data_IF_081429477620
#
_entry.id   IF_081429477620
#
_cell.length_a   1.000
_cell.length_b   1.000
_cell.length_c   1.000
_cell.angle_alpha   90.00
_cell.angle_beta   90.00
_cell.angle_gamma   90.00
#
_symmetry.space_group_name_H-M   'P 1'
#
loop_
_entity.id
_entity.type
_entity.pdbx_description
1 polymer ?
#
# COMPACT_ATOMS: atom_id res chain seq x y z
N UNK A 1 3.94 -6.75 9.15
CA UNK A 1 5.32 -5.91 10.14
C UNK A 1 6.61 -6.75 10.11
N UNK A 2 7.23 -7.13 8.87
CA UNK A 2 9.01 -7.80 9.11
C UNK A 2 9.46 -6.97 8.28
N UNK A 3 9.05 -6.15 7.37
CA UNK A 3 10.15 -5.47 5.97
C UNK A 3 10.62 -4.22 6.77
N UNK A 4 9.34 -3.75 7.55
CA UNK A 4 10.17 -2.52 8.29
C UNK A 4 11.21 -2.77 9.43
N UNK A 5 10.56 -3.90 10.16
CA UNK A 5 11.70 -4.10 11.09
C UNK A 5 13.29 -4.50 10.57
N UNK A 6 13.73 -5.24 9.50
CA UNK A 6 14.20 -5.72 8.68
C UNK A 6 15.19 -4.37 7.64
N UNK A 7 14.66 -3.06 7.76
CA UNK A 7 15.09 -1.83 7.10
C UNK A 7 15.41 -1.20 8.41
N UNK A 8 15.20 -1.25 9.91
CA UNK A 8 15.56 -0.57 10.87
C UNK A 8 16.66 -1.41 11.05
N UNK A 9 16.85 -2.71 10.63
CA UNK A 9 18.13 -3.15 11.39
C UNK A 9 19.98 -2.66 10.32
N UNK A 10 19.56 -2.06 9.08
CA UNK A 10 20.28 -1.35 8.21
C UNK A 10 20.56 -0.03 8.66
N UNK A 11 21.50 0.00 9.50
CA UNK A 11 22.15 1.41 10.02
C UNK A 11 21.26 2.74 9.59
N UNK A 12 20.50 3.21 9.03
CA UNK A 12 19.70 4.24 9.21
C UNK A 12 18.87 4.47 10.21
N UNK A 13 18.71 3.96 11.27
CA UNK A 13 17.49 4.59 12.26
C UNK A 13 16.90 5.20 12.51
N UNK A 14 17.72 6.33 12.29
CA UNK A 14 16.87 7.87 12.08
C UNK A 14 16.32 8.30 10.57
N UNK A 15 16.56 8.24 9.63
CA UNK A 15 16.48 8.45 8.43
C UNK A 15 14.70 7.68 8.20
N UNK A 16 14.91 6.16 8.81
CA UNK A 16 13.83 5.05 8.61
C UNK A 16 12.53 5.19 8.89
N UNK A 17 12.71 5.86 10.17
CA UNK A 17 11.98 6.28 11.28
C UNK A 17 10.40 7.49 11.09
N UNK A 18 11.86 8.59 10.26
CA UNK A 18 11.47 9.90 10.01
C UNK A 18 10.43 9.51 8.45
N UNK A 19 10.29 8.27 7.63
CA UNK A 19 9.91 7.86 6.55
C UNK A 19 8.35 8.57 6.48
N UNK A 20 7.81 8.85 5.86
CA UNK A 20 6.20 8.35 5.77
C UNK A 20 5.75 7.26 4.97
N UNK A 21 5.99 6.47 5.83
CA UNK A 21 5.73 5.05 5.86
C UNK A 21 4.70 4.60 5.30
N UNK A 22 3.25 5.31 5.28
CA UNK A 22 2.10 4.87 5.24
C UNK A 22 1.79 4.55 3.34
N UNK A 23 2.50 5.47 2.45
CA UNK A 23 2.57 4.90 1.33
C UNK A 23 3.26 3.96 0.67
N UNK A 24 4.20 4.02 1.43
CA UNK A 24 5.08 2.41 1.45
C UNK A 24 4.19 1.35 2.03
N UNK A 25 3.81 1.55 3.18
CA UNK A 25 2.60 0.19 3.78
C UNK A 25 1.68 -0.50 2.63
N UNK A 26 1.21 1.10 1.97
CA UNK A 26 0.06 0.93 1.16
C UNK A 26 0.46 0.14 0.07
N UNK A 27 1.60 0.78 -0.25
CA UNK A 27 2.23 0.09 -1.86
C UNK A 27 2.51 -1.53 -1.41
N UNK A 28 2.49 -1.73 -0.43
CA UNK A 28 3.22 -3.32 0.03
C UNK A 28 2.28 -4.00 -0.26
N UNK A 29 1.17 -3.36 0.54
CA UNK A 29 -0.31 -4.06 0.61
C UNK A 29 -0.52 -3.89 -0.45
N UNK A 30 -0.72 -3.52 -1.59
CA UNK A 30 -1.14 -3.18 -2.62
C UNK A 30 -0.44 -4.12 -3.69
N UNK A 31 0.76 -4.15 -3.82
CA UNK A 31 1.72 -5.39 -4.66
C UNK A 31 1.10 -6.56 -3.60
N UNK A 32 0.92 -6.90 -2.98
CA UNK A 32 0.99 -8.27 -1.94
C UNK A 32 -0.85 -8.66 -2.09
N UNK A 33 -1.20 -7.92 -2.89
CA UNK A 33 -2.68 -8.00 -3.62
C UNK A 33 -2.77 -8.51 -4.58
N UNK A 34 -1.94 -7.29 -5.30
CA UNK A 34 -1.95 -8.10 -6.86
C UNK A 34 -1.42 -9.45 -6.94
N UNK A 35 -0.43 -9.85 -6.19
CA UNK A 35 0.36 -10.89 -6.25
C UNK A 35 -0.59 -12.42 -5.68
N UNK A 36 -1.55 -11.79 -4.42
CA UNK A 36 -2.28 -13.29 -3.97
C UNK A 36 -3.43 -12.75 -4.08
N UNK A 37 -4.24 -11.92 -4.71
CA UNK A 37 -5.82 -12.09 -5.36
C UNK A 37 -5.88 -11.17 -3.79
N UNK A 38 -7.59 -11.67 -3.58
CA UNK A 38 -8.21 -11.22 -2.47
C UNK A 38 -8.31 -12.48 -1.06
N UNK A 39 -7.50 -11.54 -0.30
CA UNK A 39 -7.27 -12.31 0.67
C UNK A 39 -6.72 -11.58 2.41
N UNK A 40 -6.14 -12.29 2.94
CA UNK A 40 -5.56 -10.72 4.24
C UNK A 40 -5.00 -9.18 3.56
N UNK A 41 -4.12 -9.14 2.78
CA UNK A 41 -3.77 -8.04 2.03
C UNK A 41 -4.76 -6.91 1.54
N UNK A 42 -6.06 -7.70 1.08
CA UNK A 42 -6.62 -7.02 0.13
C UNK A 42 -7.57 -6.36 0.95
N UNK A 43 -7.97 -7.22 2.27
CA UNK A 43 -8.79 -6.17 3.31
C UNK A 43 -7.86 -4.60 4.01
N UNK A 44 -6.62 -5.50 4.38
CA UNK A 44 -5.67 -4.43 5.14
C UNK A 44 -5.18 -3.32 3.82
N UNK A 45 -5.62 -3.42 2.79
CA UNK A 45 -5.45 -2.19 1.54
C UNK A 45 -6.74 -1.66 1.51
N UNK A 46 -8.12 -1.56 2.07
CA UNK A 46 -9.00 -1.60 2.13
C UNK A 46 -9.17 -0.81 2.93
N UNK A 47 -8.46 -1.00 4.44
CA UNK A 47 -8.38 -0.26 5.72
C UNK A 47 -7.65 0.84 5.05
N UNK A 48 -6.14 1.29 4.73
CA UNK A 48 -5.43 1.71 4.28
C UNK A 48 -5.60 3.09 3.32
N UNK A 49 -6.81 2.67 1.91
CA UNK A 49 -7.20 3.49 1.38
C UNK A 49 -8.79 2.99 0.61
N UNK A 50 -9.75 3.28 1.67
CA UNK A 50 -10.67 2.94 0.70
C UNK A 50 -11.06 3.97 -0.74
N UNK A 51 -10.14 4.80 -0.80
CA UNK A 51 -10.43 5.43 -2.24
C UNK A 51 -9.88 4.80 -3.47
N UNK A 52 -9.22 3.74 -3.34
CA UNK A 52 -9.55 2.76 -5.14
C UNK A 52 -10.64 1.80 -4.80
N UNK A 53 -11.41 1.81 -4.22
CA UNK A 53 -13.28 1.05 -4.58
C UNK A 53 -13.79 2.17 -4.69
N UNK A 54 -13.61 3.71 -4.47
CA UNK A 54 -14.92 5.14 -4.26
C UNK A 54 -15.73 5.22 -5.75
N UNK A 55 -15.03 4.23 -6.67
CA UNK A 55 -15.85 4.38 -7.90
C UNK A 55 -17.14 3.54 -7.92
N UNK A 56 -16.96 2.28 -6.83
CA UNK A 56 -18.68 1.46 -6.42
C UNK A 56 -19.25 2.05 -6.16
N UNK A 57 -20.58 2.23 -6.20
CA UNK A 57 -21.54 2.63 -4.77
C UNK A 57 -21.49 1.32 -4.04
N UNK A 58 -21.90 1.71 -2.52
CA UNK A 58 -22.17 0.84 -1.62
C UNK A 58 -22.90 -0.64 -1.77
N UNK A 59 -23.90 -0.81 -2.20
CA UNK A 59 -24.66 -2.13 -2.61
C UNK A 59 -23.33 -2.69 -3.75
N UNK A 60 -22.67 -2.29 -4.49
CA UNK A 60 -21.63 -2.91 -5.46
C UNK A 60 -20.44 -3.56 -4.82
N UNK A 61 -19.92 -2.26 -3.76
CA UNK A 61 -19.02 -2.84 -2.79
C UNK A 61 -19.40 -4.28 -1.72
N UNK A 62 -20.71 -4.31 -1.11
CA UNK A 62 -20.81 -4.97 -0.36
C UNK A 62 -20.67 -6.64 -0.76
N UNK A 63 -21.64 -6.11 -2.18
CA UNK A 63 -21.46 -7.86 -3.12
C UNK A 63 -19.94 -8.00 -3.77
N UNK A 64 -19.41 -7.11 -3.91
CA UNK A 64 -18.17 -8.04 -4.61
C UNK A 64 -17.35 -8.01 -3.18
N UNK A 65 -16.95 -7.56 -2.09
CA UNK A 65 -16.86 -8.17 -0.67
C UNK A 65 -17.29 -9.50 -0.54
N UNK A 66 -18.80 -9.47 -0.26
CA UNK A 66 -18.95 -11.29 0.52
C UNK A 66 -18.68 -11.86 -1.19
N UNK A 67 -18.64 -12.03 -2.17
CA UNK A 67 -18.10 -12.90 -3.24
C UNK A 67 -16.54 -12.93 -3.14
N UNK A 68 -15.37 -12.00 -2.23
CA UNK A 68 -13.82 -12.36 -2.44
C UNK A 68 -13.29 -11.45 -3.89
N UNK A 69 -14.10 -10.58 -4.11
CA UNK A 69 -13.54 -9.80 -5.59
C UNK A 69 -13.23 -8.45 -5.23
N UNK A 70 -12.28 -8.40 -3.98
CA UNK A 70 -11.93 -6.86 -3.54
C UNK A 70 -10.68 -6.55 -4.42
N UNK A 71 -9.95 -7.25 -4.80
CA UNK A 71 -9.04 -7.41 -5.70
C UNK A 71 -9.39 -6.96 -6.53
N UNK A 72 -10.13 -7.74 -7.61
CA UNK A 72 -10.71 -7.71 -8.96
C UNK A 72 -11.01 -6.21 -9.07
N UNK A 73 -11.98 -5.64 -7.87
CA UNK A 73 -12.98 -4.63 -8.13
C UNK A 73 -11.98 -3.27 -8.04
N UNK A 74 -10.46 -3.33 -7.58
CA UNK A 74 -9.70 -2.12 -7.27
C UNK A 74 -9.30 -1.02 -8.44
N UNK A 75 -9.40 -0.36 -8.28
CA UNK A 75 -8.72 1.03 -9.45
C UNK A 75 -7.45 1.68 -8.55
N UNK A 76 -6.09 1.55 -8.83
CA UNK A 76 -5.59 2.71 -8.91
C UNK A 76 -5.55 3.59 -10.18
N UNK A 77 -5.38 4.64 -9.23
CA UNK A 77 -5.26 6.03 -10.12
C UNK A 77 -3.64 6.48 -10.56
N UNK A 78 -3.46 7.44 -11.09
CA UNK A 78 -2.11 7.67 -11.86
C UNK A 78 -1.74 8.70 -10.49
N UNK A 79 -2.70 9.22 -9.43
CA UNK A 79 -2.01 10.08 -9.05
C UNK A 79 -1.93 9.42 -7.26
N UNK A 80 -2.15 7.68 -7.41
CA UNK A 80 -1.56 6.65 -6.88
C UNK A 80 -0.33 6.49 -6.81
N UNK A 81 0.34 6.09 -8.38
CA UNK A 81 1.61 5.44 -8.50
C UNK A 81 2.20 7.21 -8.53
N UNK A 82 2.24 7.83 -8.95
CA UNK A 82 3.15 9.15 -8.48
C UNK A 82 3.31 8.97 -7.13
N UNK A 83 2.63 8.92 -5.79
CA UNK A 83 2.38 8.99 -4.70
C UNK A 83 3.98 8.01 -4.42
N UNK A 84 3.48 7.04 -4.65
CA UNK A 84 3.87 5.55 -4.39
C UNK A 84 5.21 5.61 -5.30
N UNK A 85 5.88 5.78 -6.02
CA UNK A 85 6.73 6.33 -6.85
C UNK A 85 7.59 7.68 -5.88
N UNK A 86 7.11 8.45 -5.75
CA UNK A 86 7.73 9.80 -4.64
C UNK A 86 8.32 9.18 -3.30
N UNK A 87 7.31 8.46 -2.65
CA UNK A 87 7.67 7.44 -1.36
C UNK A 87 8.77 6.55 -1.54
N UNK A 88 8.68 5.71 -2.58
CA UNK A 88 10.05 5.10 -2.78
C UNK A 88 11.28 5.52 -3.28
N UNK A 89 10.97 6.76 -4.03
CA UNK A 89 12.51 7.26 -4.35
C UNK A 89 13.16 8.02 -2.93
N UNK A 90 12.24 9.26 -2.13
CA UNK A 90 12.86 9.74 -0.98
C UNK A 90 13.12 8.75 0.01
N UNK A 91 12.59 7.48 0.20
CA UNK A 91 13.04 6.49 1.24
C UNK A 91 14.73 6.16 0.67
N UNK A 92 15.05 6.11 -0.14
CA UNK A 92 15.89 5.62 -0.57
C UNK A 92 17.31 6.17 -0.86
N UNK A 93 16.65 7.83 -1.29
CA UNK A 93 18.13 9.36 -1.11
C UNK A 93 17.97 9.33 0.27
N UNK A 94 16.74 9.43 1.32
CA UNK A 94 17.23 9.52 3.02
C UNK A 94 18.60 8.25 3.09
N UNK A 95 17.87 7.23 2.71
CA UNK A 95 18.69 6.09 3.60
C UNK A 95 20.40 6.34 2.49
N UNK A 96 20.19 6.96 1.66
CA UNK A 96 21.72 6.64 0.69
C UNK A 96 22.20 8.20 1.01
N UNK A 97 21.63 9.17 1.98
CA UNK A 97 22.59 10.29 2.18
C UNK A 97 22.35 11.27 1.91
N UNK A 98 21.69 10.90 0.64
CA UNK A 98 21.69 12.23 -0.38
C UNK A 98 20.58 13.05 -0.48
#
# INVERSE_FOLDING_TARGET
MRLVKHVAEVKGLAAASMVQAADLIELWELVSTARHGDGPAAKRLKALNPGLWSHQDVKTQILYETAGLRAYAMRVKDTDLERYFGATIGFWERVSGR
#
